data_IF_280290684641
#
_entry.id   IF_280290684641
#
_cell.length_a   1.000
_cell.length_b   1.000
_cell.length_c   1.000
_cell.angle_alpha   90.00
_cell.angle_beta   90.00
_cell.angle_gamma   90.00
#
_symmetry.space_group_name_H-M   'P 1'
#
loop_
_entity.id
_entity.type
_entity.pdbx_description
1 polymer ?
#
# COMPACT_ATOMS: atom_id res chain seq x y z
N UNK A 1 -27.97 14.68 -2.58
CA UNK A 1 -26.96 14.09 -3.65
C UNK A 1 -26.46 14.87 -4.12
N UNK A 2 -27.17 15.83 -5.18
CA UNK A 2 -25.66 17.03 -6.04
C UNK A 2 -25.01 17.80 -5.29
N UNK A 3 -24.91 17.86 -4.41
CA UNK A 3 -23.86 18.70 -3.22
C UNK A 3 -22.66 17.79 -2.96
N UNK A 4 -22.73 16.73 -2.78
CA UNK A 4 -21.83 15.57 -2.45
C UNK A 4 -21.36 15.05 -3.59
N UNK A 5 -21.61 14.71 -4.63
CA UNK A 5 -20.81 15.13 -6.23
C UNK A 5 -20.32 15.95 -6.46
N UNK A 6 -20.69 17.21 -5.99
CA UNK A 6 -19.49 18.58 -6.43
C UNK A 6 -18.52 18.25 -5.11
N UNK A 7 -18.73 17.90 -3.77
CA UNK A 7 -17.56 18.08 -3.10
C UNK A 7 -16.53 16.73 -3.67
N UNK A 8 -17.15 16.18 -4.57
CA UNK A 8 -16.33 14.54 -4.54
C UNK A 8 -15.19 15.07 -6.04
N UNK A 9 -15.94 15.44 -7.04
CA UNK A 9 -15.17 15.96 -8.09
C UNK A 9 -14.10 16.98 -7.47
N UNK A 10 -14.53 17.61 -6.47
CA UNK A 10 -13.74 18.69 -6.47
C UNK A 10 -12.27 18.10 -5.87
N UNK A 11 -12.33 16.99 -4.48
CA UNK A 11 -11.42 16.07 -3.89
C UNK A 11 -10.35 15.71 -5.13
N UNK A 12 -11.05 14.72 -6.02
CA UNK A 12 -10.59 14.37 -7.27
C UNK A 12 -10.30 15.41 -7.93
N UNK A 13 -10.08 16.08 -8.63
CA UNK A 13 -9.89 17.16 -9.15
C UNK A 13 -8.45 18.16 -8.41
N UNK A 14 -8.65 18.35 -7.20
CA UNK A 14 -7.29 18.77 -6.31
C UNK A 14 -5.85 17.83 -6.27
N UNK A 15 -6.05 16.44 -6.76
CA UNK A 15 -5.30 15.43 -6.66
C UNK A 15 -4.13 15.37 -7.97
N UNK A 16 -4.82 15.63 -9.29
CA UNK A 16 -4.22 15.92 -10.56
C UNK A 16 -3.25 17.16 -10.65
N UNK A 17 -3.86 17.87 -9.77
CA UNK A 17 -3.24 19.21 -9.45
C UNK A 17 -2.18 19.58 -8.11
N UNK A 18 -2.00 18.60 -7.42
CA UNK A 18 -0.63 18.81 -6.63
C UNK A 18 0.15 19.55 -6.89
N UNK A 19 0.40 20.24 -6.53
CA UNK A 19 1.22 21.70 -7.58
C UNK A 19 2.58 21.15 -8.07
N UNK A 20 2.55 20.89 -9.26
CA UNK A 20 3.65 21.00 -9.91
C UNK A 20 5.27 21.64 -10.16
N UNK A 21 5.71 21.76 -8.52
CA UNK A 21 7.05 22.27 -8.55
C UNK A 21 7.84 21.43 -9.06
N UNK A 22 8.24 21.50 -10.32
CA UNK A 22 9.84 20.91 -10.80
C UNK A 22 10.93 21.83 -10.13
N UNK A 23 11.87 21.15 -9.26
CA UNK A 23 12.92 21.86 -9.80
C UNK A 23 14.44 20.38 -9.58
N UNK A 24 15.36 20.67 -10.20
CA UNK A 24 16.75 19.72 -10.66
C UNK A 24 17.28 19.76 -9.02
N UNK A 25 18.48 18.79 -8.36
CA UNK A 25 18.81 17.65 -9.17
C UNK A 25 19.83 17.04 -8.34
N UNK A 26 20.24 16.12 -8.01
CA UNK A 26 21.65 15.07 -7.20
C UNK A 26 22.17 14.29 -7.90
N UNK A 27 23.72 14.64 -7.34
CA UNK A 27 24.86 13.96 -7.35
C UNK A 27 24.53 13.25 -5.60
N UNK A 28 24.92 11.96 -6.06
CA UNK A 28 26.09 11.34 -5.04
C UNK A 28 24.99 10.34 -4.70
N UNK A 29 25.52 8.95 -5.07
CA UNK A 29 25.73 7.56 -4.63
C UNK A 29 24.27 6.79 -4.65
N UNK A 30 23.99 6.19 -5.24
CA UNK A 30 23.53 4.67 -4.61
C UNK A 30 22.31 3.86 -5.06
N UNK A 31 20.95 5.14 -4.76
CA UNK A 31 20.12 4.10 -5.80
C UNK A 31 18.90 5.78 -6.37
N UNK A 32 18.91 5.31 -7.38
CA UNK A 32 17.57 6.20 -8.47
C UNK A 32 16.38 5.70 -7.90
N UNK A 33 15.74 6.33 -7.16
CA UNK A 33 13.79 6.59 -7.14
C UNK A 33 13.74 7.36 -8.24
N UNK A 34 12.82 6.49 -9.62
CA UNK A 34 12.57 6.89 -10.59
C UNK A 34 11.92 7.99 -10.07
N UNK A 35 12.43 9.38 -10.94
CA UNK A 35 11.61 10.76 -11.01
C UNK A 35 10.86 10.53 -11.93
N UNK A 36 9.98 10.05 -11.95
CA UNK A 36 8.81 9.98 -12.77
C UNK A 36 7.95 11.21 -12.42
N UNK A 37 6.99 11.57 -13.83
CA UNK A 37 6.35 12.59 -13.75
C UNK A 37 5.09 12.36 -12.42
N UNK A 38 5.09 11.31 -12.05
CA UNK A 38 3.84 11.52 -11.01
C UNK A 38 4.58 11.42 -9.01
N UNK A 39 3.08 12.38 -8.46
CA UNK A 39 3.85 12.35 -6.82
C UNK A 39 3.99 10.87 -6.34
N UNK A 40 4.82 11.50 -5.30
CA UNK A 40 5.11 10.31 -4.94
C UNK A 40 5.38 10.12 -3.64
N UNK A 41 4.11 9.08 -2.47
CA UNK A 41 4.38 9.22 -1.32
C UNK A 41 5.11 8.24 -0.85
N UNK A 42 5.79 8.77 0.51
CA UNK A 42 6.65 7.72 1.18
C UNK A 42 6.11 7.28 2.36
N UNK A 43 6.57 6.29 2.76
CA UNK A 43 6.16 5.48 4.80
C UNK A 43 7.22 5.97 5.23
N UNK A 44 6.65 6.84 6.74
CA UNK A 44 7.28 6.93 7.47
C UNK A 44 6.76 6.49 8.52
N UNK A 45 6.11 5.37 8.93
CA UNK A 45 5.61 4.77 9.91
C UNK A 45 7.03 4.01 10.92
N UNK A 46 6.87 4.89 12.14
CA UNK A 46 8.28 4.14 13.12
C UNK A 46 7.43 3.74 14.39
N UNK A 47 8.23 2.52 14.85
CA UNK A 47 7.55 2.02 15.93
C UNK A 47 8.16 2.95 17.48
N UNK A 48 8.81 4.28 17.02
CA UNK A 48 8.70 5.28 18.24
C UNK A 48 8.97 6.48 17.35
N UNK A 49 8.46 7.64 18.26
CA UNK A 49 8.94 8.95 17.32
C UNK A 49 9.95 9.66 16.84
N UNK A 50 10.99 8.75 17.28
CA UNK A 50 12.51 9.48 16.71
C UNK A 50 12.54 8.35 15.53
N UNK A 51 12.36 7.45 14.84
CA UNK A 51 12.28 6.71 13.87
C UNK A 51 11.39 7.63 13.07
N UNK A 52 9.97 7.82 13.12
CA UNK A 52 8.76 8.55 12.33
C UNK A 52 9.59 9.61 12.08
N UNK A 53 10.04 10.68 12.95
CA UNK A 53 10.77 11.68 12.73
C UNK A 53 12.06 11.34 11.57
N UNK A 54 12.72 10.52 11.66
CA UNK A 54 14.15 10.43 11.08
C UNK A 54 13.40 9.80 9.60
N UNK A 55 12.88 8.93 9.38
CA UNK A 55 12.08 8.68 7.70
C UNK A 55 11.35 10.24 7.26
N UNK A 56 11.20 10.82 8.10
CA UNK A 56 10.01 11.85 7.83
C UNK A 56 11.15 12.94 6.86
N UNK A 57 11.72 13.37 7.84
CA UNK A 57 13.21 14.04 7.33
C UNK A 57 13.73 13.55 5.77
N UNK A 58 13.64 12.35 6.25
CA UNK A 58 14.55 11.62 5.21
C UNK A 58 13.67 11.76 3.92
N UNK A 59 12.31 11.73 4.06
CA UNK A 59 11.18 11.57 2.66
C UNK A 59 11.26 12.95 2.37
N UNK A 60 11.39 13.73 2.82
CA UNK A 60 11.70 15.67 2.37
C UNK A 60 12.63 15.33 1.48
N UNK A 61 13.88 14.87 2.04
CA UNK A 61 15.02 14.93 1.41
C UNK A 61 15.56 14.73 0.31
N UNK A 62 14.68 13.54 -0.35
CA UNK A 62 14.37 12.71 -1.41
C UNK A 62 13.14 13.19 -2.04
N UNK A 63 12.77 13.82 -1.85
CA UNK A 63 11.69 15.30 -3.00
C UNK A 63 10.35 14.38 -2.79
N UNK A 64 9.77 13.61 -2.06
CA UNK A 64 8.72 13.43 -1.74
C UNK A 64 7.56 14.02 -1.62
N UNK A 65 6.34 14.16 -2.48
CA UNK A 65 5.16 15.23 -2.40
C UNK A 65 3.98 14.84 -1.42
N UNK A 66 4.09 14.00 -0.55
CA UNK A 66 3.52 13.63 0.85
C UNK A 66 4.16 12.37 1.62
N UNK A 67 4.08 12.20 2.71
CA UNK A 67 4.41 11.16 3.57
C UNK A 67 2.83 10.28 3.86
N UNK A 68 3.19 9.17 4.40
CA UNK A 68 1.89 8.27 5.14
C UNK A 68 2.72 7.44 5.91
N UNK A 69 2.04 7.47 7.20
CA UNK A 69 2.34 6.47 8.31
C UNK A 69 0.98 6.25 9.08
N UNK A 70 1.22 4.63 9.43
CA UNK A 70 0.31 4.15 10.27
C UNK A 70 0.71 4.94 12.23
N UNK A 71 0.08 4.51 12.70
CA UNK A 71 0.65 4.61 14.01
C UNK A 71 1.56 3.56 14.88
N UNK A 72 2.30 3.69 15.41
CA UNK A 72 3.67 2.74 16.24
C UNK A 72 2.72 1.48 16.00
N UNK A 73 3.40 0.49 15.62
CA UNK A 73 3.28 -0.81 15.07
C UNK A 73 3.36 -1.78 15.92
N UNK A 74 4.69 -1.69 17.45
CA UNK A 74 5.11 -2.02 18.17
C UNK A 74 4.53 -2.58 19.68
N UNK A 75 3.32 -1.25 19.96
CA UNK A 75 2.61 -1.23 20.90
C UNK A 75 1.65 -0.08 20.53
N UNK A 76 0.15 -1.08 20.69
CA UNK A 76 -1.37 -0.05 20.22
C UNK A 76 -0.64 1.25 21.42
N UNK A 77 -1.05 2.41 20.89
CA UNK A 77 -1.61 3.73 21.37
C UNK A 77 -2.96 3.20 21.69
N UNK A 78 -3.25 3.62 22.97
CA UNK A 78 -4.57 3.83 23.57
C UNK A 78 -5.00 5.20 24.13
N UNK A 79 -3.83 6.12 24.14
CA UNK A 79 -3.79 7.54 24.44
C UNK A 79 -3.92 8.49 23.08
N UNK A 80 -4.94 9.42 23.33
CA UNK A 80 -5.07 9.94 22.00
C UNK A 80 -3.85 10.72 21.78
N UNK A 81 -3.79 11.78 23.21
CA UNK A 81 -2.28 12.62 23.20
C UNK A 81 -1.35 12.37 22.44
N UNK A 82 -1.07 11.11 22.66
CA UNK A 82 -0.02 10.01 22.58
C UNK A 82 0.10 9.92 20.29
N UNK A 83 -1.10 9.83 19.82
CA UNK A 83 -1.42 9.88 18.53
C UNK A 83 -1.36 11.22 17.80
N UNK A 84 -1.93 11.90 18.95
CA UNK A 84 -1.67 13.58 17.83
C UNK A 84 0.06 13.63 18.03
N UNK A 85 0.88 13.67 19.31
CA UNK A 85 1.90 14.20 19.26
C UNK A 85 2.88 13.56 18.12
N UNK A 86 2.42 12.28 17.98
CA UNK A 86 2.92 11.24 16.72
C UNK A 86 2.77 11.85 15.50
N UNK A 87 1.73 12.11 14.82
CA UNK A 87 1.71 12.80 13.84
C UNK A 87 1.92 14.18 13.59
N UNK A 88 2.32 15.34 15.17
CA UNK A 88 3.05 16.31 15.08
C UNK A 88 4.16 16.37 14.48
N UNK A 89 4.83 15.33 15.32
CA UNK A 89 6.21 14.82 15.29
C UNK A 89 6.67 14.31 13.84
N UNK A 90 5.98 14.02 12.89
CA UNK A 90 6.10 13.31 11.74
C UNK A 90 5.53 15.06 10.81
N UNK A 91 4.62 15.59 10.88
CA UNK A 91 4.11 16.83 10.43
C UNK A 91 5.71 17.93 10.50
N UNK A 92 6.23 18.00 11.27
CA UNK A 92 7.19 19.38 12.37
C UNK A 92 8.67 18.36 10.89
N UNK A 93 8.30 17.42 11.20
CA UNK A 93 9.98 17.02 10.55
C UNK A 93 9.60 16.74 8.70
N UNK A 94 8.51 16.35 8.35
CA UNK A 94 8.58 16.10 6.83
C UNK A 94 7.80 17.79 6.41
N UNK A 95 7.54 18.48 6.64
CA UNK A 95 6.41 20.29 6.09
C UNK A 95 6.14 19.23 5.06
N UNK A 96 5.57 18.26 5.00
CA UNK A 96 4.53 17.70 3.18
C UNK A 96 3.16 17.04 4.16
N UNK A 97 2.13 17.47 3.19
CA UNK A 97 1.07 16.63 3.43
C UNK A 97 1.15 14.90 4.19
N UNK A 98 0.62 14.76 5.08
CA UNK A 98 0.41 13.53 6.04
C UNK A 98 -1.26 12.57 5.68
N UNK A 99 -0.59 11.68 4.82
CA UNK A 99 -1.33 10.54 5.04
C UNK A 99 -1.85 9.65 6.39
N UNK A 100 -2.95 9.85 7.01
CA UNK A 100 -3.22 8.93 8.67
C UNK A 100 -3.33 7.46 7.50
N UNK A 101 -2.14 6.30 7.81
CA UNK A 101 -2.69 4.93 7.59
C UNK A 101 -3.25 4.11 8.26
N UNK A 102 -4.65 3.98 8.43
CA UNK A 102 -5.31 3.63 9.39
C UNK A 102 -5.41 1.84 9.21
N UNK A 103 -4.82 1.35 9.90
CA UNK A 103 -4.69 -0.46 9.65
C UNK A 103 -4.42 -0.84 10.91
N UNK A 104 -4.61 -2.31 10.81
CA UNK A 104 -5.17 -2.93 12.35
C UNK A 104 -3.41 -3.61 12.67
N UNK A 105 -2.34 -2.89 12.05
CA UNK A 105 -1.10 -3.48 12.52
C UNK A 105 -0.03 -2.32 13.50
N UNK A 106 -0.91 -0.75 13.27
CA UNK A 106 -0.53 -0.12 14.66
C UNK A 106 -2.10 0.10 15.25
N UNK A 107 -2.28 1.29 16.03
CA UNK A 107 -3.76 1.45 17.14
C UNK A 107 -4.86 1.59 15.51
N UNK A 108 -6.17 1.06 16.01
CA UNK A 108 -7.18 1.00 14.57
C UNK A 108 -7.40 2.44 15.32
N UNK A 109 -7.91 3.51 14.55
CA UNK A 109 -7.84 4.73 14.82
C UNK A 109 -9.74 4.99 14.86
N UNK A 110 -9.96 5.25 15.80
CA UNK A 110 -11.80 5.88 15.27
C UNK A 110 -11.96 7.25 14.50
N UNK A 111 -13.11 7.60 14.02
CA UNK A 111 -13.51 8.63 13.33
C UNK A 111 -13.51 9.88 14.17
N UNK A 112 -14.01 10.19 15.37
CA UNK A 112 -13.31 11.23 15.85
C UNK A 112 -12.24 11.39 16.13
N UNK A 113 -11.01 10.35 16.74
CA UNK A 113 -9.67 10.43 16.58
C UNK A 113 -9.21 10.87 15.29
N UNK A 114 -9.37 10.44 13.81
CA UNK A 114 -9.13 11.24 12.68
C UNK A 114 -9.88 12.17 12.41
N UNK A 115 -10.99 12.26 13.08
CA UNK A 115 -11.12 14.06 12.49
C UNK A 115 -10.18 15.03 13.33
N UNK A 116 -9.94 14.46 14.58
CA UNK A 116 -8.81 15.26 15.94
C UNK A 116 -7.71 15.56 15.28
N UNK A 117 -7.24 14.67 14.47
CA UNK A 117 -5.81 14.91 14.00
C UNK A 117 -6.11 15.88 12.92
N UNK A 118 -6.96 15.71 12.09
CA UNK A 118 -7.26 16.53 10.99
C UNK A 118 -7.40 17.78 11.36
N UNK A 119 -8.29 18.31 13.01
CA UNK A 119 -8.07 19.64 12.90
C UNK A 119 -6.76 20.03 13.66
N UNK A 120 -6.22 19.38 14.88
CA UNK A 120 -4.99 19.76 15.45
C UNK A 120 -3.80 19.40 14.46
N UNK A 121 -3.76 18.80 13.54
CA UNK A 121 -2.14 18.60 13.30
C UNK A 121 -1.91 19.16 11.50
N UNK A 122 -1.49 20.66 11.35
CA UNK A 122 -1.59 21.29 10.46
C UNK A 122 -1.41 20.56 9.27
N UNK A 123 -0.34 19.68 9.25
CA UNK A 123 -0.29 18.52 7.75
C UNK A 123 -0.62 17.58 7.14
N UNK A 124 -1.63 16.89 8.26
CA UNK A 124 -2.84 15.59 8.00
C UNK A 124 -4.12 16.53 7.31
N UNK A 125 -3.98 15.69 5.84
CA UNK A 125 -5.05 15.77 4.95
C UNK A 125 -5.81 14.65 4.16
N UNK A 126 -4.98 13.74 4.42
CA UNK A 126 -5.44 12.23 4.02
C UNK A 126 -5.70 11.33 4.85
N UNK A 127 -6.68 10.71 4.53
CA UNK A 127 -6.59 9.36 5.00
C UNK A 127 -6.61 8.06 4.21
N UNK A 128 -5.74 7.22 4.38
CA UNK A 128 -5.95 5.95 3.74
C UNK A 128 -6.45 4.43 5.19
N UNK A 129 -7.60 4.58 4.60
CA UNK A 129 -8.35 3.37 5.61
C UNK A 129 -8.45 2.19 5.36
N UNK A 130 -8.27 1.43 6.15
CA UNK A 130 -8.08 -0.26 5.90
C UNK A 130 -8.60 -1.06 7.30
N UNK A 131 -9.43 -0.43 7.76
CA UNK A 131 -10.11 -1.28 9.28
C UNK A 131 -11.39 -1.47 8.76
N UNK A 132 -12.00 -2.68 9.73
CA UNK A 132 -12.88 -3.00 9.37
C UNK A 132 -14.53 -1.80 10.24
N UNK A 133 -15.94 -2.00 9.62
CA UNK A 133 -15.81 -2.15 8.23
C UNK A 133 -15.38 -1.30 7.28
N UNK A 134 -14.45 -1.09 6.44
CA UNK A 134 -13.70 -0.06 5.73
C UNK A 134 -14.88 0.87 5.05
N UNK A 135 -15.83 0.42 4.67
CA UNK A 135 -16.94 0.83 3.51
C UNK A 135 -17.64 2.23 4.19
N UNK A 136 -18.15 1.73 5.46
CA UNK A 136 -19.06 2.78 6.79
C UNK A 136 -18.07 3.63 6.94
N UNK A 137 -16.02 3.84 7.57
CA UNK A 137 -15.60 4.38 8.18
C UNK A 137 -15.34 4.96 6.75
N UNK A 138 -15.25 4.96 5.57
CA UNK A 138 -15.06 5.99 4.59
C UNK A 138 -16.12 6.81 4.69
N UNK A 139 -17.12 6.65 5.11
CA UNK A 139 -18.66 7.22 4.34
C UNK A 139 -18.50 8.07 6.21
N UNK A 140 -18.17 7.95 6.83
CA UNK A 140 -18.28 8.77 8.23
C UNK A 140 -16.97 9.61 8.18
N UNK A 141 -16.03 9.16 7.59
CA UNK A 141 -14.78 10.02 7.26
C UNK A 141 -15.24 11.28 6.43
N UNK A 142 -15.73 10.79 5.19
CA UNK A 142 -16.08 12.21 4.45
C UNK A 142 -17.11 12.54 5.32
N UNK A 143 -17.79 12.25 5.50
CA UNK A 143 -19.34 13.22 6.25
C UNK A 143 -18.74 13.98 7.08
N UNK A 144 -17.26 14.16 7.87
CA UNK A 144 -17.56 14.01 9.31
C UNK A 144 -15.89 15.03 9.07
N UNK A 145 -15.39 14.69 8.47
CA UNK A 145 -13.78 15.17 8.22
C UNK A 145 -13.43 16.63 7.69
N UNK A 146 -14.52 17.29 7.81
CA UNK A 146 -14.29 19.03 7.22
C UNK A 146 -13.75 19.04 6.17
N UNK A 147 -13.46 20.36 5.70
CA UNK A 147 -12.70 20.82 4.05
C UNK A 147 -11.53 20.52 4.49
N UNK A 148 -10.59 20.38 5.54
CA UNK A 148 -9.15 19.88 5.64
C UNK A 148 -8.65 18.51 5.03
N UNK A 149 -9.72 18.01 5.64
CA UNK A 149 -10.00 16.65 4.67
C UNK A 149 -10.03 16.70 3.09
N UNK A 150 -8.81 16.28 2.60
CA UNK A 150 -8.62 16.83 0.86
C UNK A 150 -9.12 15.03 0.28
N UNK A 151 -9.14 14.08 0.93
CA UNK A 151 -9.44 12.50 0.18
C UNK A 151 -9.47 11.31 1.34
N UNK A 152 -10.13 10.39 1.45
CA UNK A 152 -10.11 9.24 1.67
C UNK A 152 -9.85 8.59 0.45
N UNK A 153 -8.77 7.50 0.89
CA UNK A 153 -8.11 6.54 0.00
C UNK A 153 -8.76 4.90 0.45
N UNK A 154 -9.09 3.98 0.01
CA UNK A 154 -9.05 2.30 0.45
C UNK A 154 -7.79 2.04 -0.15
N UNK A 155 -7.55 1.17 1.31
CA UNK A 155 -6.69 -0.24 0.78
C UNK A 155 -7.21 -1.41 0.92
N UNK A 156 -6.70 -2.55 1.30
CA UNK A 156 -6.61 -4.02 1.55
C UNK A 156 -6.64 -4.50 0.21
N UNK A 157 -5.86 -4.04 -0.75
CA UNK A 157 -5.70 -4.49 -1.51
C UNK A 157 -6.64 -4.49 -2.84
N UNK A 158 -7.28 -3.02 -2.72
CA UNK A 158 -8.58 -2.64 -3.18
C UNK A 158 -9.72 -3.82 -3.54
N UNK A 159 -9.93 -4.77 -2.56
CA UNK A 159 -11.19 -6.04 -2.10
C UNK A 159 -12.29 -5.12 -2.55
N UNK A 160 -12.21 -3.65 -1.52
CA UNK A 160 -13.72 -3.43 -1.17
C UNK A 160 -13.93 -1.66 -2.58
N UNK A 161 -13.39 -1.66 -3.80
CA UNK A 161 -13.06 -0.61 -4.71
C UNK A 161 -14.54 -0.49 -5.19
N UNK A 162 -15.40 -1.70 -5.43
CA UNK A 162 -16.43 -1.42 -6.66
C UNK A 162 -17.67 -0.63 -4.87
N UNK A 163 -17.40 -1.10 -4.24
CA UNK A 163 -18.35 -0.70 -2.74
C UNK A 163 -17.36 0.47 -2.33
N UNK A 164 -16.32 1.04 -2.33
CA UNK A 164 -15.75 2.24 -1.97
C UNK A 164 -16.10 3.30 -2.99
N UNK A 165 -15.54 3.02 -4.34
CA UNK A 165 -16.00 3.94 -5.47
C UNK A 165 -16.91 4.98 -5.20
N UNK A 166 -18.38 4.76 -4.68
CA UNK A 166 -19.93 5.39 -4.95
C UNK A 166 -19.71 6.11 -3.72
N UNK A 167 -19.33 5.38 -2.38
CA UNK A 167 -18.63 6.57 -1.13
C UNK A 167 -18.15 7.71 -1.46
N UNK A 168 -17.01 7.93 -2.02
CA UNK A 168 -16.80 8.79 -2.64
C UNK A 168 -15.09 9.13 -2.24
N UNK A 169 -14.65 8.01 -2.20
CA UNK A 169 -13.30 7.64 -2.52
C UNK A 169 -12.39 8.73 -3.26
N UNK A 170 -11.38 9.32 -2.98
CA UNK A 170 -10.42 9.86 -3.51
C UNK A 170 -9.47 9.09 -4.31
N UNK A 171 -9.64 7.98 -4.23
CA UNK A 171 -8.05 7.29 -5.01
C UNK A 171 -8.33 5.54 -4.08
N UNK A 172 -7.31 4.66 -4.68
CA UNK A 172 -7.06 3.55 -4.22
C UNK A 172 -5.69 3.30 -3.64
N UNK A 173 -4.78 2.37 -2.65
CA UNK A 173 -3.74 2.28 -2.64
C UNK A 173 -3.53 0.70 -2.44
N UNK A 174 -3.88 0.17 -3.58
CA UNK A 174 -3.48 -1.12 -3.80
C UNK A 174 -1.93 -2.12 -3.53
N UNK A 175 -2.00 -3.11 -3.68
CA UNK A 175 -1.25 -4.15 -4.36
C UNK A 175 -0.10 -3.65 -5.28
N UNK A 176 1.27 -3.88 -5.28
CA UNK A 176 2.14 -3.24 -6.45
C UNK A 176 1.80 -4.27 -8.12
N UNK A 177 1.44 -5.46 -7.32
CA UNK A 177 1.46 -6.37 -8.52
C UNK A 177 0.63 -6.52 -9.57
N UNK A 178 0.04 -6.10 -9.54
CA UNK A 178 -1.57 -5.70 -10.31
C UNK A 178 -1.64 -4.37 -10.73
N UNK A 179 -1.26 -3.51 -10.28
CA UNK A 179 -1.27 -1.89 -10.33
C UNK A 179 -2.45 -1.60 -11.34
N UNK A 180 -1.72 -2.20 -12.67
CA UNK A 180 -2.12 -1.56 -14.17
C UNK A 180 -3.82 -2.44 -14.35
N UNK A 181 -4.04 -3.12 -13.98
CA UNK A 181 -5.30 -3.95 -13.76
C UNK A 181 -6.33 -3.21 -12.89
N UNK A 182 -6.09 -2.51 -11.68
CA UNK A 182 -6.45 -1.73 -10.98
C UNK A 182 -7.00 -0.44 -11.42
N UNK A 183 -6.36 0.18 -12.47
CA UNK A 183 -5.96 1.43 -13.12
C UNK A 183 -6.93 0.90 -14.72
N UNK A 184 -7.23 -0.03 -14.82
CA UNK A 184 -8.45 -0.53 -15.80
C UNK A 184 -9.71 -0.38 -15.18
N UNK A 185 -9.65 -0.82 -13.84
CA UNK A 185 -10.76 -0.80 -13.02
C UNK A 185 -11.05 0.71 -12.47
N UNK A 186 -10.24 1.47 -11.64
CA UNK A 186 -10.78 2.51 -11.57
C UNK A 186 -11.42 3.31 -12.85
N UNK A 187 -10.47 3.70 -14.26
CA UNK A 187 -11.24 4.35 -15.29
C UNK A 187 -12.37 3.81 -15.59
N UNK A 188 -12.70 2.70 -15.46
CA UNK A 188 -14.17 2.21 -16.03
C UNK A 188 -15.22 2.39 -15.03
N UNK A 189 -14.76 2.81 -13.66
CA UNK A 189 -16.03 3.64 -12.46
C UNK A 189 -15.61 4.88 -13.05
N UNK A 190 -14.29 5.62 -13.21
CA UNK A 190 -14.72 7.00 -13.61
C UNK A 190 -15.46 7.13 -15.05
N UNK A 191 -15.06 6.30 -15.80
CA UNK A 191 -16.14 6.30 -17.33
C UNK A 191 -17.75 5.78 -17.15
N UNK A 192 -18.27 5.75 -15.55
CA UNK A 192 -19.34 4.64 -15.41
C UNK A 192 -19.60 3.50 -16.20
N UNK A 193 -18.60 3.13 -16.72
CA UNK A 193 -18.95 1.80 -17.25
C UNK A 193 -18.94 0.76 -16.18
N UNK A 194 -20.04 0.32 -15.43
CA UNK A 194 -20.00 -0.17 -14.49
C UNK A 194 -19.84 -1.78 -14.64
N UNK A 195 -20.25 -2.17 -16.27
CA UNK A 195 -19.59 -3.58 -16.78
C UNK A 195 -18.54 -3.87 -16.54
N UNK A 196 -17.72 -3.04 -17.31
CA UNK A 196 -16.36 -3.28 -17.64
C UNK A 196 -15.44 -3.42 -16.02
N UNK A 197 -16.15 -2.13 -15.34
CA UNK A 197 -16.03 -2.33 -13.68
C UNK A 197 -15.65 -3.74 -13.24
N UNK A 198 -17.20 -4.23 -13.11
CA UNK A 198 -17.42 -5.80 -12.46
C UNK A 198 -16.92 -6.63 -13.34
N UNK A 199 -16.47 -6.59 -14.74
CA UNK A 199 -15.82 -7.41 -14.87
C UNK A 199 -14.38 -7.88 -14.48
N UNK A 200 -13.62 -6.80 -14.59
CA UNK A 200 -12.04 -6.66 -13.87
C UNK A 200 -12.23 -6.51 -12.90
N UNK A 201 -12.96 -6.43 -12.00
CA UNK A 201 -12.88 -7.01 -10.54
C UNK A 201 -13.15 -8.25 -10.61
N UNK A 202 -14.06 -8.97 -11.24
CA UNK A 202 -14.54 -10.34 -10.77
C UNK A 202 -12.96 -10.73 -11.74
N UNK A 203 -13.07 -10.54 -12.17
CA UNK A 203 -11.20 -11.38 -12.75
C UNK A 203 -10.18 -11.32 -12.23
N UNK A 204 -10.33 -10.14 -11.20
CA UNK A 204 -8.97 -10.12 -10.19
C UNK A 204 -9.00 -10.75 -8.86
N UNK A 205 -10.43 -10.56 -8.81
CA UNK A 205 -10.90 -10.77 -7.17
C UNK A 205 -10.64 -12.51 -6.77
N UNK A 206 -9.98 -13.48 -7.63
CA UNK A 206 -9.69 -14.42 -6.90
C UNK A 206 -8.11 -14.10 -6.40
N UNK A 207 -7.42 -13.49 -6.81
CA UNK A 207 -5.61 -12.94 -6.50
C UNK A 207 -5.99 -12.51 -4.90
N UNK A 208 -7.30 -12.11 -4.46
CA UNK A 208 -8.04 -11.76 -3.15
C UNK A 208 -7.63 -12.62 -2.08
N UNK A 209 -7.81 -14.02 -2.24
CA UNK A 209 -7.90 -15.60 -1.64
C UNK A 209 -5.94 -15.45 -1.54
N UNK A 210 -5.55 -15.56 -2.80
CA UNK A 210 -3.86 -15.87 -2.57
C UNK A 210 -3.21 -14.26 -1.63
N UNK A 211 -3.68 -13.36 -1.59
CA UNK A 211 -2.92 -12.33 -1.10
C UNK A 211 -3.27 -12.98 0.35
N UNK A 212 -4.23 -13.52 1.03
CA UNK A 212 -3.85 -13.44 2.59
C UNK A 212 -3.37 -14.53 2.66
N UNK A 213 -2.39 -15.13 1.97
CA UNK A 213 -1.28 -16.15 2.18
C UNK A 213 -0.15 -15.45 2.86
N UNK A 214 0.50 -15.80 3.73
CA UNK A 214 1.62 -15.52 4.43
C UNK A 214 3.15 -15.58 3.23
N UNK A 215 3.68 -14.76 2.69
CA UNK A 215 4.84 -14.80 1.75
C UNK A 215 4.95 -14.18 1.13
N UNK A 216 5.38 -14.72 -0.50
CA UNK A 216 5.78 -13.68 -1.34
C UNK A 216 4.66 -13.71 -2.74
N UNK A 217 3.47 -13.84 -2.40
CA UNK A 217 2.21 -13.58 -3.56
C UNK A 217 2.75 -12.14 -4.30
N UNK A 218 3.33 -11.05 -3.50
CA UNK A 218 3.14 -9.80 -4.67
C UNK A 218 4.56 -10.00 -5.63
N UNK A 219 5.74 -10.61 -4.65
CA UNK A 219 7.20 -10.68 -5.03
C UNK A 219 6.82 -12.08 -6.20
N UNK A 220 5.82 -12.69 -6.53
CA UNK A 220 5.94 -14.14 -7.10
C UNK A 220 4.95 -13.36 -8.62
N UNK A 221 3.71 -12.69 -8.41
CA UNK A 221 3.54 -12.30 -9.38
C UNK A 221 4.17 -11.29 -10.24
N UNK A 222 5.07 -10.40 -9.52
CA UNK A 222 6.05 -9.42 -10.12
C UNK A 222 7.31 -10.42 -10.50
N UNK A 223 7.97 -11.29 -10.35
CA UNK A 223 8.46 -12.06 -11.19
C UNK A 223 7.95 -12.94 -11.85
N UNK A 224 6.95 -13.29 -12.20
CA UNK A 224 6.03 -13.85 -12.75
C UNK A 224 6.36 -13.18 -14.43
N UNK A 225 5.92 -11.87 -14.05
CA UNK A 225 5.82 -11.17 -14.75
C UNK A 225 6.99 -9.61 -15.10
N UNK A 226 8.13 -10.71 -15.06
CA UNK A 226 9.30 -10.36 -15.17
C UNK A 226 9.63 -8.95 -14.76
N UNK A 227 9.10 -8.20 -13.88
CA UNK A 227 9.54 -6.56 -12.96
C UNK A 227 10.86 -7.12 -11.85
N UNK A 228 10.29 -8.30 -11.34
CA UNK A 228 11.76 -8.83 -10.16
C UNK A 228 12.52 -10.17 -10.92
N UNK A 229 13.65 -10.51 -10.59
CA UNK A 229 14.15 -11.87 -11.18
C UNK A 229 13.71 -12.67 -10.00
N UNK A 230 13.73 -12.31 -8.96
CA UNK A 230 13.53 -12.96 -7.59
C UNK A 230 12.12 -12.55 -6.95
N UNK A 231 11.20 -13.36 -6.65
CA UNK A 231 10.21 -13.66 -5.35
C UNK A 231 10.55 -13.70 -3.59
N UNK A 232 12.23 -13.75 -3.13
CA UNK A 232 12.49 -14.12 -2.31
C UNK A 232 12.12 -12.98 -1.09
N UNK A 233 12.24 -13.62 -0.22
CA UNK A 233 11.90 -12.42 0.69
C UNK A 233 13.26 -12.64 2.36
N UNK A 234 14.00 -11.91 2.72
CA UNK A 234 14.32 -11.80 3.38
C UNK A 234 14.10 -11.87 4.73
N UNK A 235 12.95 -11.54 5.35
CA UNK A 235 12.14 -11.80 6.56
C UNK A 235 11.36 -13.17 6.78
N UNK A 236 11.46 -13.96 5.76
CA UNK A 236 10.58 -15.23 5.48
C UNK A 236 11.72 -16.20 5.88
N UNK A 237 12.01 -16.31 7.47
CA UNK A 237 12.54 -17.50 8.59
C UNK A 237 11.45 -18.61 8.42
N UNK A 238 10.44 -18.30 7.96
CA UNK A 238 9.41 -19.32 7.32
C UNK A 238 9.32 -19.58 6.05
N UNK A 239 9.50 -20.66 5.93
CA UNK A 239 8.97 -21.03 3.98
C UNK A 239 7.52 -20.43 3.54
N UNK A 240 7.71 -19.86 2.12
CA UNK A 240 6.45 -19.43 1.57
C UNK A 240 5.63 -20.35 1.59
N UNK A 241 4.36 -19.91 2.25
CA UNK A 241 3.00 -20.57 2.45
C UNK A 241 2.60 -20.89 1.46
N UNK A 242 2.89 -20.83 -0.21
CA UNK A 242 2.22 -20.63 -1.31
C UNK A 242 2.87 -22.42 -1.71
N UNK A 243 1.92 -23.51 -1.43
CA UNK A 243 1.86 -24.85 -2.61
C UNK A 243 1.92 -25.25 -3.93
N UNK A 244 1.79 -25.79 -4.17
CA UNK A 244 1.89 -26.60 -5.69
C UNK A 244 0.26 -26.12 -6.70
N UNK A 245 -0.94 -26.09 -5.30
CA UNK A 245 -2.01 -25.98 -5.87
C UNK A 245 -2.11 -24.45 -5.69
N UNK A 246 -1.57 -23.81 -4.84
CA UNK A 246 -1.15 -22.16 -4.91
C UNK A 246 -0.53 -21.76 -6.21
N UNK A 247 0.20 -22.24 -6.40
CA UNK A 247 1.02 -22.12 -7.80
C UNK A 247 -0.02 -22.28 -8.94
N UNK A 248 -0.56 -23.69 -9.50
CA UNK A 248 -1.51 -23.68 -10.39
C UNK A 248 -2.89 -22.94 -10.12
N UNK A 249 -3.17 -22.17 -8.86
CA UNK A 249 -4.50 -21.64 -9.20
C UNK A 249 -4.27 -19.77 -9.56
N UNK A 250 -2.71 -19.53 -9.04
CA UNK A 250 -2.44 -18.45 -9.93
C UNK A 250 -2.02 -18.43 -11.07
N UNK A 251 -1.31 -19.51 -11.68
CA UNK A 251 -1.18 -19.70 -13.35
C UNK A 251 -2.75 -19.45 -13.75
N UNK A 252 -3.58 -20.10 -13.33
CA UNK A 252 -4.74 -19.80 -14.10
C UNK A 252 -4.93 -18.34 -13.43
N UNK A 253 -5.28 -17.83 -12.75
CA UNK A 253 -5.39 -15.89 -11.99
C UNK A 253 -4.83 -15.16 -13.33
N UNK A 254 -3.24 -15.79 -13.77
CA UNK A 254 -2.55 -14.18 -14.35
C UNK A 254 -3.23 -14.71 -15.77
N UNK A 255 -3.71 -16.05 -16.25
CA UNK A 255 -4.26 -16.16 -17.71
C UNK A 255 -5.66 -15.29 -17.86
N UNK A 256 -6.00 -15.07 -16.95
CA UNK A 256 -7.53 -14.52 -17.31
C UNK A 256 -7.19 -12.52 -17.12
N UNK A 257 -6.08 -12.31 -16.08
CA UNK A 257 -5.56 -11.52 -16.02
C UNK A 257 -4.71 -10.44 -17.44
N UNK A 258 -4.13 -11.68 -17.99
CA UNK A 258 -2.72 -11.29 -19.04
C UNK A 258 -3.47 -9.92 -20.24
N UNK A 259 -4.46 -10.37 -20.57
CA UNK A 259 -5.58 -9.59 -21.60
C UNK A 259 -5.60 -8.21 -20.99
N UNK A 260 -5.25 -8.03 -19.74
CA UNK A 260 -5.70 -6.55 -18.66
C UNK A 260 -3.98 -6.04 -18.10
N UNK A 261 -3.35 -6.54 -18.92
CA UNK A 261 -1.81 -5.96 -18.52
C UNK A 261 -1.31 -5.20 -19.46
N UNK A 262 -1.04 -3.99 -19.03
CA UNK A 262 0.06 -2.83 -19.49
C UNK A 262 1.59 -3.07 -19.66
N UNK A 263 1.95 -3.50 -18.76
CA UNK A 263 2.90 -4.39 -18.77
C UNK A 263 3.85 -5.31 -19.27
N UNK A 264 4.87 -4.87 -19.93
CA UNK A 264 5.53 -6.28 -20.93
C UNK A 264 6.83 -6.09 -20.56
N UNK A 265 7.77 -7.77 -20.29
CA UNK A 265 9.22 -7.68 -20.90
C UNK A 265 9.28 -9.06 -20.92
N UNK A 266 8.56 -10.02 -21.85
CA UNK A 266 8.47 -10.75 -22.49
C UNK A 266 7.34 -11.68 -21.72
N UNK A 267 7.13 -12.90 -21.90
CA UNK A 267 6.10 -13.93 -21.54
C UNK A 267 6.11 -14.08 -20.31
N UNK A 268 4.50 -14.07 -20.02
CA UNK A 268 4.35 -14.60 -18.51
C UNK A 268 5.09 -15.90 -18.09
N UNK A 269 5.79 -16.00 -16.74
CA UNK A 269 6.69 -16.93 -15.93
C UNK A 269 5.17 -17.59 -15.59
N UNK A 270 5.25 -19.68 -15.72
CA UNK A 270 4.17 -20.15 -15.10
C UNK A 270 4.77 -21.31 -14.07
N UNK A 271 4.53 -21.76 -13.31
CA UNK A 271 4.33 -22.50 -12.08
C UNK A 271 5.56 -22.01 -10.84
N UNK A 272 5.93 -23.40 -10.11
CA UNK A 272 6.81 -22.70 -9.30
C UNK A 272 8.22 -22.34 -9.67
N UNK A 273 8.69 -21.33 -8.65
CA UNK A 273 10.19 -20.96 -8.98
C UNK A 273 11.11 -22.30 -9.23
N UNK A 274 12.22 -22.24 -9.92
CA UNK A 274 13.25 -23.82 -9.87
C UNK A 274 14.06 -23.41 -8.77
N UNK A 275 13.91 -23.27 -7.79
CA UNK A 275 14.55 -23.33 -6.43
C UNK A 275 13.38 -23.76 -5.29
N UNK A 276 12.46 -23.59 -5.80
CA UNK A 276 11.32 -24.11 -4.96
C UNK A 276 11.35 -25.74 -4.31
N UNK A 277 11.91 -26.81 -5.00
CA UNK A 277 12.40 -27.67 -4.79
C UNK A 277 13.29 -28.27 -4.10
N UNK A 278 14.08 -27.32 -3.85
CA UNK A 278 15.66 -28.04 -2.96
C UNK A 278 15.45 -27.52 -1.79
N UNK A 279 14.31 -25.92 -1.27
CA UNK A 279 14.34 -25.99 0.65
C UNK A 279 13.51 -27.22 0.89
N UNK A 280 12.66 -28.05 0.33
CA UNK A 280 11.75 -29.08 1.07
C UNK A 280 13.11 -30.56 1.21
N UNK A 281 13.70 -30.00 0.33
CA UNK A 281 15.03 -31.21 0.66
C UNK A 281 15.92 -30.89 1.76
N UNK A 282 16.13 -29.58 1.52
CA UNK A 282 17.06 -29.14 2.85
C UNK A 282 16.55 -29.47 4.00
N UNK A 283 15.37 -29.34 4.19
CA UNK A 283 14.65 -29.76 5.62
C UNK A 283 14.12 -31.53 5.78
N UNK A 284 14.48 -31.99 5.05
CA UNK A 284 14.42 -33.63 5.18
C UNK A 284 16.01 -34.21 5.44
N UNK A 285 17.06 -33.06 5.16
CA UNK A 285 18.30 -33.85 5.17
C UNK A 285 19.10 -33.16 6.51
N UNK A 286 18.35 -33.73 7.91
CA UNK A 286 19.38 -32.97 9.11
C UNK A 286 20.23 -32.89 9.22
N UNK A 287 21.35 -32.49 8.29
CA UNK A 287 22.58 -32.12 8.78
C UNK A 287 22.98 -30.82 8.81
N UNK A 288 23.10 -30.24 10.34
CA UNK A 288 23.10 -29.06 10.90
C UNK A 288 24.43 -29.08 10.89
N UNK A 289 25.12 -28.66 9.69
CA UNK A 289 26.84 -28.16 10.23
C UNK A 289 26.84 -26.63 10.17
N UNK A 290 26.31 -26.39 11.61
CA UNK A 290 26.27 -25.10 12.20
C UNK A 290 27.73 -25.21 13.28
N UNK A 291 28.78 -24.78 12.92
CA UNK A 291 30.37 -24.71 13.57
C UNK A 291 29.82 -23.55 14.85
N UNK A 292 29.41 -24.17 16.05
CA UNK A 292 29.33 -23.96 17.51
C UNK A 292 30.91 -22.93 17.69
N UNK A 293 30.60 -21.44 17.39
CA UNK A 293 31.87 -20.84 18.87
C UNK A 293 32.05 -21.34 19.58
N UNK A 294 33.27 -22.12 20.42
CA UNK A 294 33.83 -22.32 21.14
C UNK A 294 33.89 -20.90 21.92
N UNK A 295 33.51 -20.85 22.77
CA UNK A 295 33.50 -19.41 24.06
C UNK A 295 34.98 -20.49 25.30
N UNK A 296 36.39 -19.96 24.57
CA UNK A 296 37.73 -19.98 25.56
C UNK A 296 37.74 -18.82 26.20
N UNK A 297 37.86 -19.50 27.79
CA UNK A 297 38.49 -18.44 28.76
C UNK A 297 39.85 -18.75 28.15
#
# INVERSE_FOLDING_TARGET
MRCARHRLARQRQRLCRVERRRTTGWHGSGHRASRGPHPGCLGCSGGQRAHARAFSQRAKEVGADAVIAMTPYVQELEDEESIVRYYETIGRAAQLPIFIQNHARGSVLSISTMVRLLNEVEQVEYVKEETFPVTHKITGLIEQGGDKLKGVFGGVGGRYLLQEYPRGVAGQMPGCHVTDVVVRLWNALEASDWVEAKRVFGLMSPLFALETLRGSNYPEVLRRRGVTSSARSRLSTTPPTIDAHDYAALDDILRDLEPLFTWSNGPLKYGPPEDAGVASQRLADGSSNVATFDRAG
#
